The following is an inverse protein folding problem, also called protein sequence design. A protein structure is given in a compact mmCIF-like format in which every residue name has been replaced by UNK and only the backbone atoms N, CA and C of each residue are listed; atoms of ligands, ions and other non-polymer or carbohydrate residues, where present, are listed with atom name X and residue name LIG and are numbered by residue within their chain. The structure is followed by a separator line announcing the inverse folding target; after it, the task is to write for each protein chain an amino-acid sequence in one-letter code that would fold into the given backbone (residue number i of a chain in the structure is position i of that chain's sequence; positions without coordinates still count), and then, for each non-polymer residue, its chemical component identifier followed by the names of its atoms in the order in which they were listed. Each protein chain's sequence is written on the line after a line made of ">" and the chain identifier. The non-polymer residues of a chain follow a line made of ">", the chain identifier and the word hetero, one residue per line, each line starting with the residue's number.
data_IF_187949690199
#
_entry.id   IF_187949690199
#
_cell.length_a   1.000
_cell.length_b   1.000
_cell.length_c   1.000
_cell.angle_alpha   90.00
_cell.angle_beta   90.00
_cell.angle_gamma   90.00
#
_symmetry.space_group_name_H-M   'P 1'
#
loop_
_entity.id
_entity.type
_entity.pdbx_description
1 polymer ?
#
# COMPACT_ATOMS: atom_id res chain seq x y z
N UNK A 1 -10.64 0.22 -39.53
CA UNK A 1 -10.36 1.21 -38.58
C UNK A 1 -11.45 1.73 -38.44
N UNK A 2 -12.28 1.44 -37.12
CA UNK A 2 -13.08 1.83 -36.49
C UNK A 2 -13.41 2.04 -35.02
N UNK A 3 -12.57 3.37 -34.76
CA UNK A 3 -12.16 3.56 -33.20
C UNK A 3 -13.54 4.07 -32.85
N UNK A 4 -14.29 3.09 -31.88
CA UNK A 4 -15.92 3.42 -30.91
C UNK A 4 -14.92 3.91 -29.83
N UNK A 5 -14.86 5.40 -29.52
CA UNK A 5 -14.40 6.05 -28.46
C UNK A 5 -15.80 5.90 -27.71
N UNK A 6 -15.86 4.64 -26.72
CA UNK A 6 -17.12 4.78 -25.73
C UNK A 6 -16.58 5.63 -24.08
N UNK A 7 -17.51 6.17 -24.25
CA UNK A 7 -17.21 7.22 -22.93
C UNK A 7 -16.94 7.04 -21.44
N UNK A 8 -15.63 6.05 -21.20
CA UNK A 8 -15.46 5.77 -20.24
C UNK A 8 -15.87 6.46 -19.35
N UNK A 9 -16.86 6.74 -18.86
CA UNK A 9 -16.73 6.90 -16.68
C UNK A 9 -16.30 5.15 -16.58
N UNK A 10 -15.17 5.17 -15.51
CA UNK A 10 -15.38 4.17 -14.79
C UNK A 10 -13.84 3.88 -14.04
N UNK A 11 -13.60 4.07 -12.33
CA UNK A 11 -12.17 3.97 -11.60
C UNK A 11 -12.31 2.61 -11.32
N UNK A 12 -12.14 1.87 -12.99
CA UNK A 12 -11.99 0.34 -12.85
C UNK A 12 -10.70 -0.05 -13.84
N UNK A 13 -10.12 -1.15 -13.07
CA UNK A 13 -9.07 -2.28 -13.67
C UNK A 13 -9.15 -3.19 -14.24
N UNK A 14 -8.72 -3.85 -15.30
CA UNK A 14 -8.86 -4.85 -15.97
C UNK A 14 -7.87 -5.69 -15.88
N UNK A 15 -7.46 -7.25 -14.86
CA UNK A 15 -6.66 -8.17 -14.94
C UNK A 15 -6.74 -9.65 -15.12
N UNK A 16 -5.66 -10.03 -15.82
CA UNK A 16 -5.60 -11.31 -16.09
C UNK A 16 -5.81 -11.96 -15.43
N UNK A 17 -6.09 -13.70 -14.94
CA UNK A 17 -6.23 -14.78 -13.92
C UNK A 17 -4.96 -15.23 -14.05
N UNK A 18 -4.03 -15.00 -15.30
CA UNK A 18 -2.74 -15.92 -15.59
C UNK A 18 -1.53 -14.95 -14.69
N UNK A 19 -0.30 -15.98 -14.86
CA UNK A 19 0.97 -15.22 -14.73
C UNK A 19 1.97 -14.78 -16.00
N UNK A 20 2.62 -13.71 -16.06
CA UNK A 20 2.68 -13.03 -15.32
C UNK A 20 1.26 -12.10 -15.67
N UNK A 21 0.95 -11.18 -14.12
CA UNK A 21 -0.92 -11.10 -13.94
C UNK A 21 -0.45 -8.93 -15.24
N UNK A 22 -1.02 -9.14 -16.02
CA UNK A 22 -0.98 -7.78 -16.71
C UNK A 22 -1.82 -7.33 -16.70
N UNK A 23 -2.51 -6.08 -17.32
CA UNK A 23 -3.55 -5.58 -17.65
C UNK A 23 -4.28 -6.14 -18.96
N UNK A 24 -5.18 -6.15 -18.63
CA UNK A 24 -5.93 -6.53 -19.91
C UNK A 24 -5.99 -5.67 -21.03
N UNK A 25 -5.66 -6.13 -22.37
CA UNK A 25 -6.04 -5.42 -23.29
C UNK A 25 -6.61 -6.43 -24.66
N UNK A 26 -6.87 -5.96 -25.52
CA UNK A 26 -7.23 -6.41 -26.80
C UNK A 26 -6.52 -7.81 -27.19
N UNK A 27 -4.89 -7.78 -27.25
CA UNK A 27 -4.60 -8.22 -27.78
C UNK A 27 -4.08 -9.59 -26.39
N UNK A 28 -3.94 -9.34 -25.37
CA UNK A 28 -3.25 -9.94 -24.33
C UNK A 28 -4.38 -11.15 -23.42
N UNK A 29 -4.81 -11.73 -24.29
CA UNK A 29 -6.15 -12.65 -23.38
C UNK A 29 -5.17 -13.93 -23.27
N UNK A 30 -4.62 -14.37 -22.09
CA UNK A 30 -3.82 -15.48 -22.03
C UNK A 30 -5.00 -16.25 -22.27
N UNK A 31 -4.14 -17.73 -22.37
CA UNK A 31 -5.01 -19.14 -22.32
C UNK A 31 -4.99 -19.93 -21.38
N UNK A 32 -5.42 -20.60 -21.12
CA UNK A 32 -6.08 -20.80 -19.64
C UNK A 32 -5.39 -22.31 -19.84
N UNK A 33 -4.27 -22.35 -18.88
CA UNK A 33 -3.36 -22.96 -18.41
C UNK A 33 -3.18 -23.86 -16.77
N UNK A 34 -2.54 -24.83 -16.44
CA UNK A 34 -2.11 -25.42 -15.04
C UNK A 34 -1.67 -23.92 -13.93
N UNK A 35 -1.64 -22.76 -14.65
CA UNK A 35 -1.66 -21.47 -13.83
C UNK A 35 -2.47 -20.73 -13.02
N UNK A 36 -2.84 -21.06 -12.12
CA UNK A 36 -3.88 -20.17 -11.63
C UNK A 36 -3.93 -19.13 -10.25
N UNK A 37 -4.32 -17.73 -10.81
CA UNK A 37 -4.10 -16.51 -9.78
C UNK A 37 -5.56 -16.19 -9.49
N UNK A 38 -5.22 -15.76 -8.12
CA UNK A 38 -6.43 -15.17 -7.57
C UNK A 38 -5.53 -14.11 -6.87
N UNK A 39 -7.06 -12.98 -6.86
CA UNK A 39 -6.51 -11.62 -6.17
C UNK A 39 -6.95 -11.73 -4.45
N UNK A 40 -5.70 -11.21 -4.32
CA UNK A 40 -5.78 -11.41 -2.82
C UNK A 40 -6.30 -9.94 -2.51
N UNK A 41 -5.86 -9.20 -2.94
CA UNK A 41 -6.49 -7.52 -2.56
C UNK A 41 -5.66 -6.79 -3.31
N UNK A 42 -5.50 -5.28 -2.53
CA UNK A 42 -4.55 -4.08 -2.85
C UNK A 42 -3.18 -4.16 -1.80
N UNK A 43 -2.40 -4.07 -2.21
CA UNK A 43 -1.35 -3.69 -1.36
C UNK A 43 -1.68 -2.38 -1.08
N UNK A 44 -1.12 -1.89 -0.17
CA UNK A 44 -1.22 0.04 0.44
C UNK A 44 -0.65 0.86 -1.03
N UNK A 45 -0.42 -0.01 -1.75
CA UNK A 45 -0.02 1.55 -3.06
C UNK A 45 -1.22 1.75 -4.15
N UNK A 46 -2.46 0.87 -3.77
CA UNK A 46 -3.23 0.53 -5.12
C UNK A 46 -2.97 -0.70 -5.98
N UNK A 47 -1.75 -1.44 -6.07
CA UNK A 47 -1.38 -2.53 -6.73
C UNK A 47 -2.30 -3.28 -6.67
N UNK A 48 -2.44 -4.31 -7.34
CA UNK A 48 -3.48 -5.62 -7.26
C UNK A 48 -2.26 -6.18 -6.92
N UNK A 49 -2.51 -7.43 -5.90
CA UNK A 49 -1.52 -8.10 -5.22
C UNK A 49 -2.67 -9.66 -5.54
N UNK A 50 -1.31 -10.43 -6.45
CA UNK A 50 -2.23 -11.63 -7.18
C UNK A 50 -1.06 -12.76 -6.54
N UNK A 51 -1.71 -13.75 -6.31
CA UNK A 51 -1.58 -14.73 -5.60
C UNK A 51 -1.22 -15.98 -7.15
N UNK A 52 -0.44 -17.02 -7.08
CA UNK A 52 -0.24 -17.43 -8.24
C UNK A 52 0.44 -18.93 -8.01
N UNK A 53 -0.78 -20.15 -8.83
CA UNK A 53 -0.40 -21.41 -7.93
C UNK A 53 0.09 -22.19 -9.08
N UNK A 54 0.38 -23.46 -9.27
CA UNK A 54 0.96 -24.56 -10.10
C UNK A 54 0.09 -25.52 -9.98
N UNK A 55 -0.65 -25.82 -10.68
CA UNK A 55 -0.81 -27.66 -10.87
C UNK A 55 -0.52 -28.82 -11.10
N UNK A 56 0.09 -29.48 -10.19
CA UNK A 56 0.65 -31.03 -10.51
C UNK A 56 -0.57 -31.90 -10.26
N UNK A 57 -1.34 -32.61 -10.82
CA UNK A 57 -2.23 -33.66 -10.58
C UNK A 57 -3.27 -33.42 -9.98
N UNK A 58 -3.40 -33.88 -8.74
CA UNK A 58 -4.05 -33.32 -7.25
C UNK A 58 -3.10 -32.36 -6.45
N UNK A 59 -2.79 -32.17 -7.08
CA UNK A 59 -1.89 -31.05 -5.70
C UNK A 59 -1.58 -29.70 -6.70
N UNK A 60 -1.68 -28.48 -5.37
CA UNK A 60 -1.48 -26.79 -5.78
C UNK A 60 -0.39 -26.78 -4.81
N UNK A 61 0.78 -26.18 -5.62
CA UNK A 61 2.19 -25.43 -5.24
C UNK A 61 2.02 -24.10 -5.28
N UNK A 62 1.97 -23.22 -4.36
CA UNK A 62 1.97 -21.67 -4.28
C UNK A 62 3.57 -20.89 -4.27
N UNK A 63 3.91 -19.97 -4.91
CA UNK A 63 5.33 -19.53 -4.82
C UNK A 63 5.99 -19.12 -3.48
N UNK A 64 4.83 -19.58 -2.60
CA UNK A 64 5.57 -19.18 -1.43
C UNK A 64 5.46 -20.55 0.14
N UNK A 65 5.76 -22.00 -1.16
CA UNK A 65 5.96 -23.16 -0.86
C UNK A 65 4.68 -23.54 0.33
N UNK A 66 3.78 -23.54 -0.43
CA UNK A 66 2.32 -24.53 0.54
C UNK A 66 2.02 -25.54 -0.61
N UNK A 67 1.62 -26.29 -0.06
CA UNK A 67 0.81 -27.53 -0.64
C UNK A 67 -0.44 -27.52 -0.66
N UNK A 68 -1.34 -28.06 -1.14
CA UNK A 68 -2.85 -28.16 -1.08
C UNK A 68 -3.16 -29.52 -2.19
N UNK A 69 -4.21 -30.25 -1.19
CA UNK A 69 -4.57 -31.61 -2.23
C UNK A 69 -5.78 -30.73 -2.52
N UNK A 70 -6.13 -31.30 -3.49
CA UNK A 70 -7.47 -30.93 -4.38
C UNK A 70 -7.65 -32.21 -5.09
N UNK A 71 -9.11 -32.36 -5.40
CA UNK A 71 -9.43 -33.08 -6.51
C UNK A 71 -9.55 -33.24 -8.13
N UNK A 72 -9.43 -32.98 -8.68
CA UNK A 72 -9.28 -33.13 -10.31
C UNK A 72 -10.63 -32.82 -11.00
N UNK A 73 -11.09 -33.34 -10.41
CA UNK A 73 -13.21 -33.31 -10.84
C UNK A 73 -13.88 -31.92 -9.73
N UNK A 74 -13.47 -31.54 -8.89
CA UNK A 74 -13.95 -30.61 -8.72
C UNK A 74 -13.08 -28.89 -8.42
N UNK A 75 -13.50 -28.11 -8.69
CA UNK A 75 -13.42 -26.52 -8.70
C UNK A 75 -13.05 -25.90 -7.05
N UNK A 76 -11.92 -25.19 -6.74
CA UNK A 76 -11.45 -24.48 -5.84
C UNK A 76 -10.85 -23.18 -5.70
N UNK A 77 -10.75 -22.66 -5.26
CA UNK A 77 -10.54 -20.99 -4.60
C UNK A 77 -9.78 -20.67 -3.05
N UNK A 78 -8.24 -20.87 -2.96
CA UNK A 78 -7.22 -20.88 -2.16
C UNK A 78 -7.73 -19.10 -1.32
N UNK A 79 -8.56 -19.37 -0.10
CA UNK A 79 -9.19 -18.32 0.71
C UNK A 79 -8.00 -17.88 1.96
N UNK A 80 -6.94 -18.20 2.00
CA UNK A 80 -5.98 -17.92 3.00
C UNK A 80 -4.77 -19.10 3.47
N UNK A 81 -3.89 -18.65 4.00
CA UNK A 81 -2.54 -19.07 4.32
C UNK A 81 -2.59 -20.85 4.28
N UNK A 82 -3.69 -21.20 4.73
CA UNK A 82 -4.24 -22.85 4.72
C UNK A 82 -5.77 -23.03 5.02
N UNK A 83 -6.22 -22.06 3.95
CA UNK A 83 -7.53 -22.21 3.96
C UNK A 83 -7.75 -22.51 2.52
N UNK A 84 -9.03 -23.58 2.32
CA UNK A 84 -9.46 -23.85 0.32
C UNK A 84 -10.87 -23.88 0.35
N UNK A 85 -11.29 -23.38 -0.38
CA UNK A 85 -12.43 -23.84 -0.49
C UNK A 85 -12.61 -24.83 -2.00
N UNK A 86 -13.55 -25.59 -1.98
CA UNK A 86 -13.57 -26.50 -2.94
C UNK A 86 -15.22 -27.33 -3.41
N UNK A 87 -15.52 -27.02 -4.18
CA UNK A 87 -16.85 -27.24 -4.85
C UNK A 87 -16.42 -28.37 -5.86
N UNK A 88 -17.41 -29.40 -5.35
CA UNK A 88 -17.77 -31.18 -5.58
C UNK A 88 -19.12 -31.28 -6.33
N UNK A 89 -19.38 -31.70 -6.95
CA UNK A 89 -20.52 -31.88 -7.16
C UNK A 89 -22.13 -31.46 -6.77
N UNK A 90 -22.21 -30.20 -6.78
CA UNK A 90 -23.09 -28.95 -5.90
C UNK A 90 -22.57 -28.73 -4.99
N UNK A 91 -21.27 -29.49 -3.93
CA UNK A 91 -20.98 -28.91 -3.01
C UNK A 91 -20.17 -28.50 -2.71
N UNK A 92 -20.60 -27.13 -1.44
CA UNK A 92 -19.44 -26.07 -1.26
C UNK A 92 -18.64 -26.62 -0.04
N UNK A 93 -17.23 -26.64 0.01
CA UNK A 93 -16.64 -27.75 1.21
C UNK A 93 -15.89 -26.31 1.37
N UNK A 94 -15.05 -26.05 2.90
CA UNK A 94 -14.57 -25.01 3.26
C UNK A 94 -13.19 -25.87 3.94
N UNK A 95 -12.31 -26.28 3.12
CA UNK A 95 -11.10 -27.27 4.14
C UNK A 95 -10.30 -26.40 4.53
N UNK A 96 -9.60 -26.74 5.69
CA UNK A 96 -8.61 -26.32 6.31
C UNK A 96 -7.65 -26.78 6.94
N UNK A 97 -6.34 -26.72 7.64
CA UNK A 97 -5.59 -28.09 7.82
C UNK A 97 -6.33 -29.24 8.86
N UNK A 98 -6.81 -28.81 9.48
CA UNK A 98 -7.48 -29.79 10.43
C UNK A 98 -8.87 -30.45 10.25
N UNK A 99 -9.92 -29.72 9.51
CA UNK A 99 -11.12 -30.01 9.63
C UNK A 99 -11.56 -29.97 7.95
N UNK A 100 -12.62 -30.64 7.54
CA UNK A 100 -13.35 -29.63 6.32
C UNK A 100 -15.14 -29.80 6.71
N UNK A 101 -15.30 -28.78 6.60
CA UNK A 101 -16.55 -28.60 6.81
C UNK A 101 -17.26 -27.92 5.14
N UNK A 102 -18.73 -28.36 5.57
CA UNK A 102 -19.43 -28.49 4.62
C UNK A 102 -20.19 -27.13 4.68
N UNK A 103 -19.96 -26.02 3.92
CA UNK A 103 -20.69 -24.70 3.44
C UNK A 103 -22.30 -24.66 3.00
N UNK A 104 -22.14 -25.73 2.04
CA UNK A 104 -23.39 -25.73 0.73
C UNK A 104 -23.82 -26.66 0.57
N UNK A 105 -24.78 -27.52 -0.14
CA UNK A 105 -25.32 -27.96 -0.96
C UNK A 105 -25.99 -28.27 -2.46
N UNK A 106 -26.01 -27.61 -2.83
CA UNK A 106 -27.27 -26.75 -4.08
C UNK A 106 -26.67 -25.62 -4.44
N UNK A 107 -25.52 -25.54 -4.75
CA UNK A 107 -24.98 -24.48 -6.07
C UNK A 107 -24.20 -25.07 -7.15
N UNK A 108 -24.18 -24.19 -8.12
CA UNK A 108 -23.62 -24.78 -9.00
C UNK A 108 -22.03 -24.21 -9.80
N UNK A 109 -21.92 -23.09 -8.89
CA UNK A 109 -20.55 -22.57 -9.01
C UNK A 109 -20.26 -21.54 -8.01
N UNK A 110 -18.83 -21.31 -7.28
CA UNK A 110 -19.06 -20.21 -6.63
C UNK A 110 -17.57 -19.63 -6.63
N UNK A 111 -17.64 -17.95 -6.37
CA UNK A 111 -15.82 -17.50 -6.28
C UNK A 111 -16.46 -16.80 -4.79
N UNK A 112 -15.09 -16.50 -4.75
CA UNK A 112 -14.50 -15.59 -3.38
C UNK A 112 -14.13 -14.22 -3.45
N UNK A 113 -15.14 -13.50 -3.02
CA UNK A 113 -14.16 -11.73 -2.93
C UNK A 113 -13.09 -11.91 -1.90
N UNK A 114 -11.77 -11.41 -2.12
CA UNK A 114 -10.81 -11.99 -1.19
C UNK A 114 -10.87 -10.23 -0.51
N UNK A 115 -11.52 -9.56 -1.03
CA UNK A 115 -11.29 -7.84 -0.36
C UNK A 115 -12.48 -7.84 0.52
N UNK A 116 -13.60 -8.59 0.56
CA UNK A 116 -15.02 -8.71 1.38
C UNK A 116 -14.81 -9.52 2.35
N UNK A 117 -13.81 -10.70 1.88
CA UNK A 117 -13.72 -11.99 2.22
C UNK A 117 -15.23 -12.59 2.08
N UNK A 118 -16.07 -12.61 0.98
CA UNK A 118 -17.43 -12.84 1.18
C UNK A 118 -17.40 -14.30 0.26
N UNK A 119 -18.29 -15.04 0.20
CA UNK A 119 -18.38 -16.07 -0.35
C UNK A 119 -19.41 -15.81 -1.33
N UNK A 120 -19.54 -15.80 -2.67
CA UNK A 120 -20.74 -15.88 -3.56
C UNK A 120 -20.92 -17.22 -4.09
N UNK A 121 -22.12 -17.59 -4.83
CA UNK A 121 -23.32 -18.81 -5.11
C UNK A 121 -23.79 -18.50 -5.95
N UNK A 122 -23.59 -19.20 -6.94
CA UNK A 122 -24.85 -19.65 -8.23
C UNK A 122 -25.35 -20.29 -7.84
N UNK A 123 -26.34 -20.17 -8.27
CA UNK A 123 -27.87 -21.42 -7.95
C UNK A 123 -28.46 -20.88 -9.42
N UNK A 124 -28.92 -21.21 -10.75
CA UNK A 124 -29.22 -21.13 -11.87
C UNK A 124 -30.69 -20.16 -11.52
N UNK A 125 -30.91 -18.96 -11.93
CA UNK A 125 -30.53 -18.09 -12.92
C UNK A 125 -29.57 -16.82 -11.80
N UNK A 126 -29.70 -16.89 -10.40
CA UNK A 126 -29.21 -16.27 -9.73
C UNK A 126 -27.90 -16.25 -8.66
N UNK A 127 -27.35 -15.55 -8.34
CA UNK A 127 -25.83 -15.04 -7.68
C UNK A 127 -26.35 -14.93 -6.47
N UNK A 128 -26.18 -15.83 -5.47
CA UNK A 128 -26.34 -15.40 -3.42
C UNK A 128 -25.27 -14.76 -3.14
N UNK A 129 -24.97 -14.15 -1.92
CA UNK A 129 -24.05 -13.90 -1.26
C UNK A 129 -24.37 -15.09 0.26
N UNK A 130 -23.08 -15.41 0.25
CA UNK A 130 -23.44 -16.86 1.55
C UNK A 130 -23.46 -15.85 2.25
N UNK A 131 -24.44 -15.45 3.18
CA UNK A 131 -24.19 -15.12 4.85
C UNK A 131 -25.32 -15.65 5.67
N UNK A 132 -25.54 -15.78 6.85
CA UNK A 132 -26.44 -16.31 8.25
C UNK A 132 -27.92 -15.38 7.46
N UNK A 133 -29.22 -15.83 6.63
CA UNK A 133 -30.03 -15.77 7.04
C UNK A 133 -30.54 -14.47 6.06
N UNK A 134 -29.30 -14.54 4.71
CA UNK A 134 -29.48 -13.37 3.79
C UNK A 134 -30.01 -14.53 2.23
N UNK A 135 -31.24 -14.14 1.92
CA UNK A 135 -31.25 -15.33 0.84
C UNK A 135 -31.77 -14.84 -0.43
N UNK A 136 -31.74 -13.30 -0.57
CA UNK A 136 -31.96 -12.22 -1.23
C UNK A 136 -30.68 -12.13 -2.71
N UNK A 137 -31.39 -12.31 -4.03
CA UNK A 137 -30.24 -12.90 -4.78
C UNK A 137 -29.64 -11.34 -4.84
N UNK A 138 -28.20 -11.17 -4.88
CA UNK A 138 -27.05 -9.86 -5.25
C UNK A 138 -27.60 -10.08 -6.85
N UNK A 139 -27.57 -10.58 -7.81
CA UNK A 139 -28.06 -10.67 -9.03
C UNK A 139 -28.73 -11.43 -9.45
N UNK A 140 -29.46 -11.48 -10.52
CA UNK A 140 -29.47 -12.20 -11.70
C UNK A 140 -29.02 -12.29 -12.91
N UNK A 141 -28.79 -13.63 -13.52
CA UNK A 141 -27.47 -13.60 -14.90
C UNK A 141 -28.16 -15.16 -15.02
N UNK A 142 -29.08 -15.21 -16.01
CA UNK A 142 -28.77 -16.26 -16.82
C UNK A 142 -27.65 -16.85 -18.11
N UNK A 143 -27.71 -17.88 -18.48
CA UNK A 143 -26.68 -18.44 -19.43
C UNK A 143 -24.99 -18.15 -18.83
N UNK A 144 -25.61 -18.27 -17.65
CA UNK A 144 -23.54 -17.89 -16.96
C UNK A 144 -23.07 -19.70 -17.37
N UNK A 145 -21.58 -19.06 -17.69
CA UNK A 145 -20.63 -20.38 -17.73
C UNK A 145 -19.01 -19.69 -16.65
N UNK A 146 -19.54 -18.84 -16.61
CA UNK A 146 -17.80 -18.58 -14.60
C UNK A 146 -18.42 -17.08 -14.29
N UNK A 147 -17.82 -16.99 -13.17
CA UNK A 147 -17.72 -15.31 -12.43
C UNK A 147 -17.04 -15.02 -11.80
N UNK A 148 -16.59 -13.96 -11.34
CA UNK A 148 -15.90 -13.45 -10.35
C UNK A 148 -16.31 -12.18 -10.16
N UNK A 149 -16.02 -12.15 -8.60
CA UNK A 149 -16.54 -11.02 -7.59
C UNK A 149 -14.87 -10.18 -7.31
N UNK A 150 -14.92 -9.41 -7.16
CA UNK A 150 -13.33 -8.42 -6.79
C UNK A 150 -13.81 -7.07 -5.80
N UNK A 151 -14.02 -7.06 -4.77
CA UNK A 151 -14.35 -5.67 -3.85
C UNK A 151 -15.56 -5.43 -4.59
N UNK A 152 -16.59 -6.61 -4.57
CA UNK A 152 -18.25 -5.89 -4.90
C UNK A 152 -18.38 -6.08 -6.31
N UNK A 153 -17.21 -6.31 -7.35
CA UNK A 153 -17.65 -5.92 -8.92
C UNK A 153 -17.72 -7.18 -9.21
N UNK A 154 -18.91 -7.37 -10.03
CA UNK A 154 -19.02 -8.84 -10.81
C UNK A 154 -18.77 -8.57 -12.20
N UNK A 155 -17.87 -9.41 -12.63
CA UNK A 155 -17.33 -9.54 -14.22
C UNK A 155 -17.89 -11.24 -14.24
N UNK A 156 -18.41 -11.95 -15.68
CA UNK A 156 -19.53 -12.62 -16.00
C UNK A 156 -18.64 -13.20 -17.49
N UNK A 157 -18.36 -14.42 -17.22
CA UNK A 157 -18.43 -14.93 -18.49
C UNK A 157 -19.63 -15.49 -18.75
N UNK A 158 -20.01 -15.61 -20.36
CA UNK A 158 -21.50 -15.97 -20.83
C UNK A 158 -21.43 -17.69 -21.71
N UNK A 159 -22.20 -18.25 -21.94
CA UNK A 159 -22.15 -19.51 -22.62
C UNK A 159 -21.53 -19.32 -23.89
N UNK A 160 -21.72 -17.95 -24.34
CA UNK A 160 -22.02 -17.78 -25.72
C UNK A 160 -20.05 -17.18 -26.14
N UNK A 161 -19.34 -16.77 -25.04
CA UNK A 161 -18.12 -16.40 -24.56
C UNK A 161 -17.89 -15.11 -24.47
N UNK A 162 -19.41 -14.02 -24.24
CA UNK A 162 -18.77 -12.84 -23.99
C UNK A 162 -18.32 -12.47 -22.62
N UNK A 163 -17.68 -11.65 -22.45
CA UNK A 163 -16.64 -11.44 -20.86
C UNK A 163 -17.61 -10.17 -20.90
N UNK A 164 -18.12 -9.81 -19.81
CA UNK A 164 -19.06 -8.33 -19.39
C UNK A 164 -18.81 -8.10 -17.89
N UNK A 165 -18.61 -6.73 -17.82
CA UNK A 165 -18.96 -5.97 -16.52
C UNK A 165 -20.07 -5.33 -16.63
N UNK A 166 -20.44 -4.63 -15.66
CA UNK A 166 -21.64 -3.77 -15.80
C UNK A 166 -22.50 -3.21 -16.80
N UNK A 167 -22.99 -4.71 -17.78
CA UNK A 167 -23.30 -4.62 -18.68
C UNK A 167 -22.87 -4.27 -20.27
N UNK A 168 -21.63 -3.99 -19.87
CA UNK A 168 -20.33 -3.24 -20.46
C UNK A 168 -19.20 -4.68 -21.19
N UNK A 169 -19.37 -5.08 -22.62
CA UNK A 169 -18.38 -6.34 -22.97
C UNK A 169 -17.45 -5.38 -23.01
N UNK A 170 -16.15 -5.86 -22.15
CA UNK A 170 -14.97 -6.05 -21.93
C UNK A 170 -13.94 -6.90 -23.55
N UNK A 171 -14.46 -8.01 -24.24
CA UNK A 171 -14.08 -8.91 -24.53
C UNK A 171 -14.99 -10.48 -25.50
N UNK A 172 -14.91 -10.84 -26.11
CA UNK A 172 -14.71 -12.11 -26.57
C UNK A 172 -14.10 -13.53 -26.89
N UNK A 173 -14.57 -14.54 -25.86
CA UNK A 173 -13.39 -15.71 -26.41
C UNK A 173 -13.87 -16.73 -26.85
N UNK A 174 -13.80 -18.22 -27.39
CA UNK A 174 -14.22 -19.49 -27.33
C UNK A 174 -14.36 -20.07 -26.65
N UNK A 175 -15.95 -20.11 -25.88
CA UNK A 175 -15.58 -20.36 -24.32
C UNK A 175 -15.23 -22.00 -24.08
N UNK A 176 -15.38 -22.99 -25.09
CA UNK A 176 -14.90 -23.88 -24.87
C UNK A 176 -13.20 -24.56 -24.57
N UNK A 177 -12.33 -23.22 -24.31
CA UNK A 177 -11.08 -23.19 -24.31
C UNK A 177 -10.95 -22.72 -22.80
N UNK A 178 -12.30 -22.19 -22.04
CA UNK A 178 -12.13 -21.78 -21.24
C UNK A 178 -13.04 -22.63 -20.11
N UNK A 179 -12.63 -22.93 -19.18
CA UNK A 179 -13.42 -23.39 -18.16
C UNK A 179 -13.90 -22.41 -16.93
N UNK A 180 -12.56 -21.57 -16.54
CA UNK A 180 -12.66 -20.43 -15.93
C UNK A 180 -12.84 -18.74 -16.40
N UNK A 181 -13.46 -17.90 -15.55
CA UNK A 181 -13.03 -16.88 -16.40
C UNK A 181 -11.54 -16.30 -16.39
N UNK A 182 -11.31 -15.84 -17.49
CA UNK A 182 -9.48 -15.41 -17.53
C UNK A 182 -9.11 -14.09 -17.45
N UNK A 183 -9.79 -13.45 -17.22
CA UNK A 183 -9.69 -11.70 -16.73
C UNK A 183 -11.27 -11.44 -15.47
N UNK A 184 -10.58 -10.25 -14.78
CA UNK A 184 -11.51 -9.94 -14.00
C UNK A 184 -11.12 -8.17 -13.69
N UNK A 185 -12.54 -7.54 -13.62
CA UNK A 185 -12.75 -6.21 -12.88
C UNK A 185 -12.72 -6.00 -11.53
N UNK A 186 -11.73 -5.27 -11.61
CA UNK A 186 -11.52 -4.77 -9.90
C UNK A 186 -11.22 -3.08 -9.77
N UNK A 187 -11.96 -2.40 -8.89
CA UNK A 187 -12.16 -1.27 -8.64
C UNK A 187 -10.13 -0.29 -9.13
N UNK A 188 -10.14 0.91 -9.64
CA UNK A 188 -9.41 0.99 -10.51
C UNK A 188 -8.65 1.97 -9.02
N UNK A 189 -7.82 1.33 -8.43
CA UNK A 189 -7.13 2.06 -7.16
C UNK A 189 -5.83 2.91 -7.94
N UNK A 190 -6.46 3.71 -8.94
CA UNK A 190 -5.36 4.63 -8.93
C UNK A 190 -4.70 5.62 -7.29
N UNK A 191 -3.82 5.31 -6.98
CA UNK A 191 -3.24 5.78 -6.11
C UNK A 191 -3.58 7.49 -6.34
N UNK A 192 -5.20 7.93 -5.77
CA UNK A 192 -5.26 8.89 -5.06
C UNK A 192 -3.90 9.26 -4.12
N UNK A 193 -3.18 10.12 -4.34
CA UNK A 193 -2.49 10.82 -3.53
C UNK A 193 -2.91 10.68 -2.30
N UNK A 194 -2.46 10.37 -1.11
CA UNK A 194 -3.20 10.36 -0.26
C UNK A 194 -3.53 11.97 0.23
N UNK A 195 -5.13 12.04 0.47
CA UNK A 195 -4.73 13.59 0.55
C UNK A 195 -4.21 13.83 1.57
N UNK A 196 -3.38 15.04 1.83
CA UNK A 196 -2.25 15.56 2.29
C UNK A 196 -2.03 15.68 3.41
N UNK A 197 -3.42 15.23 4.30
CA UNK A 197 -4.00 15.22 5.83
C UNK A 197 -4.00 13.34 6.23
N UNK A 198 -4.06 12.53 5.01
CA UNK A 198 -4.53 11.11 5.70
C UNK A 198 -2.75 10.38 6.54
N UNK A 199 -1.91 11.06 6.26
CA UNK A 199 -0.48 10.32 7.29
C UNK A 199 -0.64 10.81 8.78
N UNK A 200 -1.31 11.78 9.04
CA UNK A 200 -1.63 12.18 10.39
C UNK A 200 -3.02 11.80 10.86
N UNK A 201 -2.96 11.39 12.34
CA UNK A 201 -4.65 11.01 12.93
C UNK A 201 -5.14 11.72 12.81
N UNK A 202 -4.39 13.65 13.00
CA UNK A 202 -5.19 14.81 13.11
C UNK A 202 -5.06 15.44 11.45
N UNK A 203 -6.30 16.39 11.01
CA UNK A 203 -6.14 17.27 10.10
C UNK A 203 -5.17 17.99 10.54
N UNK A 204 -3.84 18.46 9.18
CA UNK A 204 -3.32 19.70 9.74
C UNK A 204 -3.84 20.81 9.30
N UNK A 205 -3.87 21.77 9.67
CA UNK A 205 -4.22 23.18 9.80
C UNK A 205 -3.45 24.13 8.97
N UNK A 206 -2.02 24.31 9.46
CA UNK A 206 -1.30 25.45 8.57
C UNK A 206 0.06 24.27 8.44
N UNK A 207 0.81 25.08 7.59
CA UNK A 207 1.70 24.49 7.02
C UNK A 207 2.39 26.03 7.14
N UNK A 208 3.84 26.36 8.11
CA UNK A 208 4.56 27.25 7.94
C UNK A 208 6.41 26.68 7.72
N UNK A 209 6.41 27.53 6.61
CA UNK A 209 7.57 26.86 6.13
C UNK A 209 8.59 28.36 5.74
N UNK A 210 9.39 27.92 7.12
CA UNK A 210 10.35 29.54 6.97
C UNK A 210 11.69 28.83 6.15
N UNK A 211 11.78 29.76 5.67
CA UNK A 211 13.44 29.94 4.27
C UNK A 211 14.08 31.14 4.57
N UNK A 212 15.08 31.01 3.84
CA UNK A 212 16.48 31.99 3.96
C UNK A 212 16.61 33.23 2.56
N UNK A 213 16.60 32.08 1.44
CA UNK A 213 16.48 32.92 0.17
C UNK A 213 15.11 32.15 -0.40
N UNK A 214 13.87 33.10 -1.11
CA UNK A 214 12.79 32.35 -2.17
C UNK A 214 13.31 31.81 -3.16
N UNK A 215 13.29 30.56 -3.55
CA UNK A 215 13.46 29.83 -4.44
C UNK A 215 11.82 29.30 -5.41
N UNK A 216 12.17 28.59 -6.38
CA UNK A 216 10.91 27.73 -7.02
C UNK A 216 10.44 26.70 -6.80
N UNK A 217 11.54 26.26 -5.59
CA UNK A 217 11.53 24.70 -5.09
C UNK A 217 10.50 24.41 -3.53
N UNK A 218 10.63 25.63 -3.46
CA UNK A 218 9.41 26.16 -2.16
C UNK A 218 8.08 25.72 -2.54
N UNK A 219 7.32 24.75 -1.85
CA UNK A 219 5.97 23.68 -2.65
C UNK A 219 4.97 24.92 -2.12
N UNK A 220 4.79 25.86 -2.74
CA UNK A 220 3.81 27.28 -2.53
C UNK A 220 2.51 27.12 -3.39
N UNK A 221 2.70 25.78 -3.98
CA UNK A 221 1.03 25.18 -4.26
C UNK A 221 0.27 24.51 -3.94
N UNK A 222 0.97 23.51 -2.34
CA UNK A 222 0.56 22.95 -1.57
C UNK A 222 -0.62 23.91 -0.46
N UNK A 223 -1.77 23.41 -0.25
CA UNK A 223 -3.04 23.85 0.59
C UNK A 223 -2.66 24.03 1.97
N UNK A 224 -2.78 25.72 2.45
CA UNK A 224 -2.60 25.60 3.95
C UNK A 224 -1.05 26.16 4.52
N UNK A 225 -0.50 25.89 3.17
CA UNK A 225 1.49 26.49 3.40
C UNK A 225 1.17 27.86 3.40
N UNK A 226 2.13 28.54 4.54
CA UNK A 226 2.67 29.79 4.42
C UNK A 226 3.83 30.19 4.59
N UNK A 227 4.24 30.60 3.50
CA UNK A 227 5.65 30.83 3.55
C UNK A 227 6.43 32.39 4.18
N UNK A 228 7.49 31.92 4.77
CA UNK A 228 8.01 33.20 5.71
C UNK A 228 9.29 33.19 5.48
N UNK A 229 9.62 34.13 4.87
CA UNK A 229 11.24 34.50 5.40
C UNK A 229 11.87 34.93 6.62
N UNK A 230 13.01 33.83 6.63
CA UNK A 230 13.30 34.24 8.12
C UNK A 230 13.15 32.86 9.50
N UNK A 231 13.31 33.07 10.45
CA UNK A 231 13.04 32.38 11.36
C UNK A 231 11.80 32.19 11.99
N UNK A 232 11.73 31.31 12.98
CA UNK A 232 10.20 31.34 13.26
C UNK A 232 10.03 32.70 14.40
N UNK A 233 9.21 33.15 14.36
CA UNK A 233 8.73 34.17 15.86
C UNK A 233 7.90 33.87 16.57
N UNK A 234 8.63 33.70 18.02
CA UNK A 234 7.84 33.20 19.02
C UNK A 234 6.26 33.42 19.63
N UNK A 235 6.12 34.99 18.89
CA UNK A 235 4.59 35.34 19.27
C UNK A 235 3.82 34.97 18.49
N UNK A 236 4.30 34.97 16.75
CA UNK A 236 3.68 34.04 16.05
C UNK A 236 3.22 32.89 16.63
N UNK A 237 4.13 31.87 16.95
CA UNK A 237 3.58 30.41 17.14
C UNK A 237 2.76 30.28 18.19
N UNK A 238 2.62 30.98 19.34
CA UNK A 238 1.69 31.56 20.15
C UNK A 238 0.59 31.45 20.12
N UNK A 239 0.08 32.00 18.98
CA UNK A 239 -0.92 32.51 18.26
C UNK A 239 -1.81 31.04 18.07
N UNK A 240 -1.30 30.38 17.29
CA UNK A 240 -1.47 29.20 16.31
C UNK A 240 -1.42 27.81 17.74
N UNK A 241 -1.13 28.00 18.42
CA UNK A 241 -0.68 26.68 19.28
C UNK A 241 -1.77 25.73 20.06
N UNK A 242 -2.63 26.02 19.02
CA UNK A 242 -3.72 25.01 19.33
C UNK A 242 -4.53 24.23 18.24
N UNK A 243 -3.84 24.70 17.09
CA UNK A 243 -4.11 24.38 16.18
C UNK A 243 -3.23 23.25 15.59
N UNK A 244 -3.00 22.18 14.59
CA UNK A 244 -2.12 21.51 14.25
C UNK A 244 -1.11 21.48 13.28
N UNK A 245 0.07 21.97 13.62
CA UNK A 245 0.88 22.85 12.99
C UNK A 245 2.02 22.21 12.40
N UNK A 246 2.27 21.92 11.12
CA UNK A 246 3.46 21.79 10.35
C UNK A 246 4.67 22.94 10.78
N UNK A 247 5.48 23.29 11.27
CA UNK A 247 6.87 24.19 11.06
C UNK A 247 8.11 23.60 10.05
N UNK A 248 8.33 24.08 8.99
CA UNK A 248 9.10 23.62 8.44
C UNK A 248 10.23 24.69 8.26
N UNK A 249 11.85 24.10 8.06
CA UNK A 249 12.85 25.36 8.55
C UNK A 249 13.55 24.52 7.55
N UNK A 250 12.90 25.63 6.01
CA UNK A 250 14.35 25.31 5.13
C UNK A 250 15.73 25.73 4.81
N UNK A 251 16.99 25.25 5.13
CA UNK A 251 18.39 25.45 5.07
C UNK A 251 18.70 26.78 6.07
N UNK A 252 18.23 27.20 7.03
CA UNK A 252 18.46 28.23 7.76
C UNK A 252 19.27 27.88 8.67
N UNK A 253 20.01 26.75 8.96
CA UNK A 253 21.10 26.27 9.56
C UNK A 253 22.06 27.75 9.55
N UNK A 254 22.59 28.16 8.50
CA UNK A 254 23.40 29.23 9.04
C UNK A 254 22.63 30.59 10.18
N UNK A 255 21.74 30.85 9.48
CA UNK A 255 21.17 31.73 10.18
C UNK A 255 20.53 31.49 11.61
N UNK A 256 20.39 30.66 12.30
CA UNK A 256 20.46 29.73 13.47
C UNK A 256 21.90 30.00 14.08
N UNK A 257 23.05 29.62 13.46
CA UNK A 257 24.11 29.85 13.78
C UNK A 257 25.28 31.08 14.07
N UNK A 258 24.10 32.42 13.83
CA UNK A 258 24.82 33.59 13.53
C UNK A 258 25.09 33.67 15.21
N UNK A 259 24.04 33.33 16.09
CA UNK A 259 23.15 34.28 17.50
C UNK A 259 23.21 33.31 18.52
N UNK A 260 23.66 33.43 19.57
CA UNK A 260 22.91 32.34 20.27
C UNK A 260 21.50 32.66 20.84
N UNK A 261 21.15 33.51 20.47
CA UNK A 261 19.46 33.39 20.64
C UNK A 261 18.92 32.97 19.73
N UNK A 262 19.19 32.88 18.82
CA UNK A 262 18.77 32.24 17.13
C UNK A 262 18.81 30.70 17.48
N UNK A 263 20.17 30.64 17.98
CA UNK A 263 20.93 28.69 18.79
C UNK A 263 19.57 28.61 19.63
N UNK A 264 19.15 29.20 20.66
CA UNK A 264 18.28 29.29 21.92
C UNK A 264 16.90 28.75 21.28
N UNK A 265 16.59 29.41 20.26
CA UNK A 265 15.11 29.25 19.67
C UNK A 265 15.20 28.00 19.39
N UNK A 266 16.17 27.28 18.50
CA UNK A 266 16.40 26.18 18.08
C UNK A 266 15.91 24.93 18.73
N UNK A 267 16.77 25.29 19.50
CA UNK A 267 16.77 24.25 20.72
C UNK A 267 15.46 23.96 21.57
N UNK A 268 14.73 25.31 22.07
CA UNK A 268 13.47 25.56 22.29
C UNK A 268 11.73 24.80 21.69
N UNK A 269 12.23 25.00 20.53
CA UNK A 269 11.78 24.41 19.12
C UNK A 269 11.24 22.92 19.45
N UNK A 270 12.60 22.22 19.37
CA UNK A 270 12.84 20.82 19.64
C UNK A 270 12.28 20.00 21.16
N UNK A 271 12.81 20.95 22.10
CA UNK A 271 12.90 20.45 23.77
C UNK A 271 11.23 20.79 24.14
N UNK A 272 10.71 22.09 23.86
CA UNK A 272 9.32 22.68 24.53
C UNK A 272 8.12 23.07 23.45
N UNK A 273 8.42 23.73 22.46
CA UNK A 273 6.98 23.94 21.90
C UNK A 273 6.57 23.09 20.53
N UNK A 274 7.19 21.81 20.22
CA UNK A 274 7.11 20.58 19.86
C UNK A 274 5.64 19.93 20.35
N UNK A 275 6.36 19.67 21.66
CA UNK A 275 5.28 19.32 22.73
C UNK A 275 3.96 20.23 23.36
N UNK A 276 4.66 21.51 23.23
CA UNK A 276 3.70 22.29 23.91
C UNK A 276 2.85 23.18 22.75
N UNK A 277 3.05 23.59 21.82
CA UNK A 277 1.72 23.91 20.75
C UNK A 277 1.91 23.15 19.74
N UNK A 278 1.49 21.86 20.14
CA UNK A 278 0.87 20.86 19.23
C UNK A 278 1.10 20.75 17.38
N UNK A 279 2.56 21.12 17.22
CA UNK A 279 2.96 20.98 16.26
C UNK A 279 4.40 19.58 16.28
N UNK A 280 4.53 19.56 14.52
CA UNK A 280 5.92 18.82 13.71
C UNK A 280 6.26 19.55 13.29
N UNK A 281 7.56 19.38 13.75
CA UNK A 281 8.85 19.89 13.40
C UNK A 281 9.74 19.48 12.32
N UNK A 282 10.07 19.92 11.26
CA UNK A 282 10.99 19.33 10.69
C UNK A 282 12.40 20.54 10.18
N UNK A 283 13.12 19.59 10.23
CA UNK A 283 14.51 20.82 10.30
C UNK A 283 15.13 20.05 8.81
N UNK A 284 15.16 21.02 7.98
CA UNK A 284 16.03 20.80 6.81
C UNK A 284 17.63 21.29 6.42
N UNK A 285 18.43 20.10 6.97
CA UNK A 285 19.50 20.69 6.68
C UNK A 285 21.14 20.04 5.90
N UNK A 286 21.92 20.59 5.25
CA UNK A 286 22.96 19.29 4.86
C UNK A 286 24.11 19.17 5.31
N UNK A 287 24.13 19.35 6.62
CA UNK A 287 24.99 19.05 7.68
C UNK A 287 24.47 19.10 9.19
N UNK A 288 24.41 17.73 9.54
CA UNK A 288 23.64 16.81 11.12
C UNK A 288 24.49 17.63 11.84
N UNK A 289 25.74 18.05 11.53
CA UNK A 289 26.81 18.56 12.25
C UNK A 289 26.69 19.69 12.83
N UNK A 290 26.20 20.86 12.40
CA UNK A 290 25.95 21.70 12.26
C UNK A 290 24.33 22.21 13.45
N UNK A 291 23.74 21.17 13.52
CA UNK A 291 22.53 21.46 14.76
C UNK A 291 22.95 21.36 15.99
N UNK A 292 22.83 21.87 17.10
CA UNK A 292 23.02 21.26 18.40
C UNK A 292 23.38 19.63 18.71
N UNK A 293 23.84 19.25 19.40
CA UNK A 293 23.94 18.20 20.20
C UNK A 293 22.39 17.49 20.60
N UNK A 294 22.03 18.74 21.42
CA UNK A 294 20.65 19.05 22.10
C UNK A 294 19.61 18.40 20.97
N UNK A 295 19.39 19.37 20.07
CA UNK A 295 18.50 19.35 18.74
C UNK A 295 17.71 17.47 18.03
N UNK A 296 19.36 17.27 18.24
CA UNK A 296 19.83 16.06 17.62
C UNK A 296 18.97 14.86 18.28
N UNK A 297 19.19 14.68 19.62
CA UNK A 297 19.29 14.00 20.65
C UNK A 297 18.03 14.24 20.91
N UNK A 298 16.98 15.54 20.86
CA UNK A 298 15.63 15.87 20.84
C UNK A 298 14.72 15.46 19.71
N UNK A 299 15.44 14.75 18.34
CA UNK A 299 14.66 14.85 17.64
C UNK A 299 14.11 12.97 17.33
N UNK A 300 12.82 12.82 17.55
CA UNK A 300 11.89 11.48 17.18
C UNK A 300 12.44 11.01 15.98
N UNK A 301 13.01 11.42 15.09
CA UNK A 301 12.97 10.78 13.76
C UNK A 301 14.43 11.62 13.29
N UNK A 302 15.61 11.03 12.79
CA UNK A 302 16.83 11.49 11.90
C UNK A 302 16.62 10.92 10.68
N UNK A 303 16.22 11.81 9.05
CA UNK A 303 16.03 11.28 7.96
C UNK A 303 17.58 11.57 7.50
N UNK A 304 18.47 9.92 7.22
CA UNK A 304 19.46 10.69 6.58
C UNK A 304 19.53 10.09 5.27
N UNK A 305 20.06 10.82 4.08
CA UNK A 305 20.61 10.64 2.77
C UNK A 305 21.85 10.37 2.53
N UNK A 306 22.05 10.32 1.35
CA UNK A 306 23.56 10.42 0.94
C UNK A 306 24.37 11.29 0.78
N UNK A 307 24.78 11.25 1.86
CA UNK A 307 25.95 12.61 2.05
C UNK A 307 27.55 12.32 1.83
N UNK A 308 27.75 13.36 0.03
CA UNK A 308 28.64 13.16 -0.61
C UNK A 308 30.13 13.92 -0.21
N UNK A 309 29.98 14.21 0.81
CA UNK A 309 31.12 15.20 1.36
C UNK A 309 31.46 14.60 2.32
N UNK A 310 31.17 14.02 3.00
CA UNK A 310 32.39 13.51 4.43
C UNK A 310 31.97 12.38 5.09
N UNK A 311 32.49 11.44 4.73
CA UNK A 311 31.48 9.74 5.89
C UNK A 311 32.40 10.16 7.21
N UNK A 312 32.88 10.72 7.46
CA UNK A 312 33.45 10.84 9.17
C UNK A 312 32.51 11.69 9.55
N UNK A 313 31.21 12.37 9.03
CA UNK A 313 29.98 12.74 9.73
C UNK A 313 29.26 11.81 9.76
N UNK A 314 28.37 10.93 9.07
CA UNK A 314 27.54 9.91 9.44
C UNK A 314 28.21 9.55 10.62
N UNK A 315 29.87 8.39 10.28
CA UNK A 315 30.17 7.61 11.42
C UNK A 315 29.77 8.34 12.94
N UNK A 316 30.68 9.42 12.67
CA UNK A 316 30.48 9.84 14.14
C UNK A 316 28.94 10.16 14.59
N UNK A 317 27.48 10.65 13.85
CA UNK A 317 26.16 10.81 14.50
C UNK A 317 25.67 9.11 14.75
N UNK A 318 26.55 8.51 13.88
CA UNK A 318 25.89 6.68 14.51
C UNK A 318 26.57 6.43 15.61
N UNK A 319 27.92 6.83 15.69
CA UNK A 319 28.46 6.66 17.35
C UNK A 319 27.40 7.37 18.66
N UNK A 320 27.01 8.25 18.21
CA UNK A 320 26.40 9.14 18.98
C UNK A 320 24.79 8.60 19.22
N UNK A 321 24.08 8.13 18.14
CA UNK A 321 22.73 7.20 18.62
C UNK A 321 22.81 5.68 18.74
N UNK A 322 23.82 5.14 18.63
CA UNK A 322 23.82 3.90 18.63
C UNK A 322 24.90 3.36 19.50
N UNK A 323 25.71 4.05 20.28
CA UNK A 323 26.82 3.55 21.15
C UNK A 323 28.03 2.40 20.26
N UNK A 324 28.08 1.38 20.98
CA UNK A 324 28.89 0.48 20.36
C UNK A 324 28.31 -0.74 18.92
N UNK A 325 27.56 -0.52 18.95
CA UNK A 325 26.59 -1.07 17.88
C UNK A 325 26.79 -0.04 16.26
N UNK A 326 27.65 1.02 16.43
CA UNK A 326 27.59 2.22 15.23
C UNK A 326 27.81 1.20 14.09
N UNK A 327 28.61 0.42 14.04
CA UNK A 327 28.85 -0.62 12.80
C UNK A 327 28.38 -0.93 12.11
N UNK A 328 27.29 -1.77 12.94
CA UNK A 328 26.14 -2.11 12.10
C UNK A 328 24.75 -1.21 11.26
N UNK A 329 24.84 -0.25 12.15
CA UNK A 329 23.57 0.94 11.37
C UNK A 329 24.47 1.22 10.45
N UNK A 330 25.77 1.54 10.48
CA UNK A 330 26.87 2.34 9.14
C UNK A 330 26.76 1.46 7.89
N UNK A 331 26.64 -0.13 8.55
CA UNK A 331 26.84 -0.85 7.29
C UNK A 331 25.15 -1.02 6.76
N UNK A 332 23.96 -0.59 7.46
CA UNK A 332 22.44 -0.41 7.49
C UNK A 332 22.86 1.07 6.01
N UNK A 333 23.37 1.84 6.65
CA UNK A 333 23.76 3.30 5.82
C UNK A 333 23.71 3.18 4.54
N UNK A 334 24.86 2.61 4.19
CA UNK A 334 25.45 1.56 3.61
C UNK A 334 24.94 1.11 2.37
N UNK A 335 24.20 0.13 2.61
CA UNK A 335 23.12 -0.63 2.21
C UNK A 335 22.21 0.01 1.20
N UNK A 336 21.58 1.36 2.27
CA UNK A 336 20.35 1.88 1.80
C UNK A 336 21.02 2.88 0.34
N UNK A 337 22.33 3.37 1.34
CA UNK A 337 23.07 4.53 -0.14
C UNK A 337 23.40 3.84 -1.08
N UNK A 338 23.69 2.67 -1.31
CA UNK A 338 23.89 1.79 -2.53
C UNK A 338 22.91 1.89 -3.66
N UNK A 339 21.21 2.33 -3.52
CA UNK A 339 20.34 3.20 -4.19
C UNK A 339 20.43 4.45 -4.49
N UNK A 340 20.35 5.07 -5.77
CA UNK A 340 20.51 6.59 -5.86
C UNK A 340 19.18 6.85 -5.37
N UNK A 341 18.70 8.33 -4.69
CA UNK A 341 17.85 8.94 -3.90
C UNK A 341 17.16 8.36 -3.11
N UNK A 342 17.90 7.36 -2.28
CA UNK A 342 17.30 6.73 -1.33
C UNK A 342 17.60 7.43 0.13
N UNK A 343 16.75 7.16 0.87
CA UNK A 343 16.90 7.15 2.41
C UNK A 343 16.48 6.41 3.34
N UNK A 344 17.71 6.91 4.96
CA UNK A 344 17.50 5.81 5.91
C UNK A 344 16.81 6.66 7.11
N UNK A 345 15.92 6.16 7.72
CA UNK A 345 15.49 6.97 9.06
C UNK A 345 16.33 6.31 10.14
N UNK A 346 15.99 6.95 11.17
CA UNK A 346 16.72 6.24 12.59
C UNK A 346 15.65 7.17 13.31
N UNK A 347 14.51 5.82 13.79
CA UNK A 347 13.78 6.30 14.64
C UNK A 347 13.72 6.42 16.37
N UNK A 348 13.31 7.70 16.86
CA UNK A 348 13.75 7.75 18.19
C UNK A 348 12.89 7.71 19.10
N UNK A 349 11.87 7.63 18.39
CA UNK A 349 10.46 7.22 19.07
C UNK A 349 10.36 5.91 20.49
N UNK A 350 10.40 6.70 21.76
CA UNK A 350 10.59 5.67 22.72
C UNK A 350 9.61 5.10 23.08
N UNK A 351 8.39 4.62 22.20
CA UNK A 351 7.35 3.65 22.22
C UNK A 351 7.45 2.98 20.74
N UNK A 352 8.29 3.52 19.90
CA UNK A 352 8.19 2.39 18.89
C UNK A 352 9.17 1.00 19.12
N UNK A 353 8.57 -0.19 18.63
CA UNK A 353 9.37 -1.75 18.71
C UNK A 353 10.65 -1.24 18.38
N UNK A 354 11.77 -1.67 19.34
CA UNK A 354 13.07 -1.57 19.30
C UNK A 354 13.82 -2.00 17.86
N UNK A 355 13.24 -3.31 16.78
CA UNK A 355 13.40 -3.41 15.73
C UNK A 355 13.54 -2.34 14.84
N UNK A 356 12.30 -1.77 14.79
CA UNK A 356 12.02 -0.63 13.88
C UNK A 356 12.71 0.76 14.14
N UNK A 357 14.42 0.26 14.66
CA UNK A 357 15.10 1.90 15.27
C UNK A 357 15.95 1.88 14.12
N UNK A 358 15.96 1.14 12.74
CA UNK A 358 16.36 1.42 11.06
C UNK A 358 15.64 1.30 10.43
N UNK A 359 15.33 2.06 9.49
CA UNK A 359 14.28 1.68 8.79
C UNK A 359 14.61 2.22 7.05
N UNK A 360 14.49 1.57 6.42
CA UNK A 360 14.47 2.09 4.60
C UNK A 360 13.26 2.24 3.84
N UNK A 361 13.05 2.95 3.10
CA UNK A 361 11.48 2.94 2.73
C UNK A 361 10.51 3.03 3.55
N UNK A 362 11.01 3.96 4.35
CA UNK A 362 10.28 4.24 5.66
C UNK A 362 8.77 5.23 5.74
N UNK A 363 8.75 6.01 4.04
CA UNK A 363 7.08 5.69 3.84
C UNK A 363 6.33 4.56 3.43
N UNK A 364 6.57 3.40 3.62
CA UNK A 364 6.12 2.46 2.78
C UNK A 364 5.60 1.23 4.06
N UNK A 365 4.62 1.11 3.59
CA UNK A 365 3.75 -0.13 4.92
C UNK A 365 4.98 -1.16 5.21
N UNK A 366 5.36 -1.51 4.34
CA UNK A 366 6.26 -2.43 4.81
C UNK A 366 8.03 -2.11 4.41
N UNK A 367 8.34 -1.36 5.58
CA UNK A 367 9.44 -0.49 5.41
C UNK A 367 10.73 -1.61 6.22
N UNK A 368 11.99 -1.59 5.21
CA UNK A 368 13.10 -2.28 5.17
C UNK A 368 13.50 -2.26 6.83
N UNK A 369 13.42 -2.47 7.45
CA UNK A 369 14.10 -2.93 9.05
C UNK A 369 15.27 -3.53 8.79
N UNK A 370 16.95 -2.90 9.69
CA UNK A 370 17.59 -3.54 9.95
C UNK A 370 18.08 -3.76 11.21
N UNK A 371 18.25 -4.79 11.68
CA UNK A 371 19.13 -5.42 13.28
C UNK A 371 20.08 -4.87 13.34
#
# INVERSE_FOLDING_TARGET
>A
MYLLFLPLVTCVSIFTKTEPSIEFDLFNVPVETNFFGHFEGYNMFGKPKLVHFHQFEDTLVDNRSQTYKINKNCTFDVIGDQELLMHCFGRLLKITRNETHLLDIYSDLFTFDHVHRQIYLWRDPYIYKLEAGDSNPSWRVENLQDFNVVSGLLTILFTNGTIVYNDSVLTSVNPKLYTRLPIFAAPDFEYTRPDSNSSFSTNIDNIFWFYGVDNDGIPKHLPQITCIEGIPDVEFLKQHRFKNNIIVMDDLMNIFARDKKSLHLLNDLFCVYAHHYNCAIFNLVQSAFALPPTTRNNSTYLILMRNLSDASQIKNLLIQQFGEKWRDALKAYQSVMSKPYNAMMINNDPNADPCFRIMENFLHEFPIVYK
#
